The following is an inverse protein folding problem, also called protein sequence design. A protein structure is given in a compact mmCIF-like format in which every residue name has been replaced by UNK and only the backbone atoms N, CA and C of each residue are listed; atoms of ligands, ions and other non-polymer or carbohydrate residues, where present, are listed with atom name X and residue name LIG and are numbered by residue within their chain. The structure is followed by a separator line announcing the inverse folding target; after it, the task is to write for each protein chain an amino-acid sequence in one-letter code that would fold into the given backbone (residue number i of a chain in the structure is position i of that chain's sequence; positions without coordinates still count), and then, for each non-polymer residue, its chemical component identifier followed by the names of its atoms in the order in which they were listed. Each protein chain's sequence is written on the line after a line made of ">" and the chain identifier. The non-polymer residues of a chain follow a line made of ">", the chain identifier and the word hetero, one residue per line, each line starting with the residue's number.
data_IF_813085007719
#
_entry.id   IF_813085007719
#
_cell.length_a   1.000
_cell.length_b   1.000
_cell.length_c   1.000
_cell.angle_alpha   90.00
_cell.angle_beta   90.00
_cell.angle_gamma   90.00
#
_symmetry.space_group_name_H-M   'P 1'
#
loop_
_entity.id
_entity.type
_entity.pdbx_description
1 polymer ?
#
# COMPACT_ATOMS: atom_id res chain seq x y z
N UNK A 1 38.86 11.95 65.06
CA UNK A 1 38.60 10.45 64.44
C UNK A 1 37.76 9.46 65.09
N UNK A 2 36.69 10.22 64.46
CA UNK A 2 35.36 8.94 64.76
C UNK A 2 34.84 9.18 63.32
N UNK A 3 34.09 8.01 62.61
CA UNK A 3 34.05 8.03 61.18
C UNK A 3 32.41 7.57 61.68
N UNK A 4 31.30 8.46 60.88
CA UNK A 4 30.05 8.17 60.96
C UNK A 4 29.95 7.03 59.92
N UNK A 5 28.99 6.10 59.92
CA UNK A 5 28.39 5.17 58.67
C UNK A 5 27.57 5.65 57.93
N UNK A 6 27.63 6.46 56.53
CA UNK A 6 26.75 6.36 55.79
C UNK A 6 26.31 5.38 55.20
N UNK A 7 24.71 4.81 55.62
CA UNK A 7 23.32 4.14 54.77
C UNK A 7 22.96 4.71 53.70
N UNK A 8 23.37 3.61 52.93
CA UNK A 8 22.95 3.54 50.83
C UNK A 8 21.67 2.48 51.09
N UNK A 9 20.57 3.55 50.97
CA UNK A 9 19.25 2.71 50.77
C UNK A 9 19.43 3.00 49.32
N UNK A 10 19.11 1.48 48.75
CA UNK A 10 19.19 0.78 47.44
C UNK A 10 17.30 0.68 47.38
N UNK A 11 16.65 1.31 46.45
CA UNK A 11 15.39 1.40 46.03
C UNK A 11 15.36 0.73 44.85
N UNK A 12 14.89 -0.98 44.68
CA UNK A 12 14.66 -1.62 43.83
C UNK A 12 13.17 -0.83 43.13
N UNK A 13 13.42 -0.09 41.76
CA UNK A 13 12.00 -0.07 41.03
C UNK A 13 11.58 -1.66 40.29
N UNK A 14 10.45 -1.94 40.90
CA UNK A 14 10.03 -3.47 40.05
C UNK A 14 9.33 -2.62 38.81
N UNK A 15 10.00 -2.36 37.54
CA UNK A 15 9.15 -2.12 36.52
C UNK A 15 8.25 -3.47 36.09
N UNK A 16 6.78 -3.76 36.12
CA UNK A 16 6.03 -4.30 35.59
C UNK A 16 5.70 -4.03 34.07
N UNK A 17 6.63 -5.20 33.61
CA UNK A 17 6.35 -5.16 31.73
C UNK A 17 4.63 -5.60 31.85
N UNK A 18 4.30 -4.73 31.04
CA UNK A 18 2.94 -5.27 30.65
C UNK A 18 2.67 -6.24 29.32
N UNK A 19 2.87 -7.34 29.79
CA UNK A 19 2.66 -8.41 28.78
C UNK A 19 1.52 -7.89 27.40
N UNK A 20 1.92 -8.01 26.29
CA UNK A 20 1.23 -7.78 24.84
C UNK A 20 0.32 -8.69 25.26
N UNK A 21 -1.29 -8.32 25.09
CA UNK A 21 -2.30 -9.31 24.93
C UNK A 21 -2.13 -9.92 23.33
N UNK A 22 -2.19 -11.20 23.47
CA UNK A 22 -1.89 -11.52 22.27
C UNK A 22 -3.52 -11.65 21.45
N UNK A 23 -4.05 -10.83 20.74
CA UNK A 23 -5.18 -10.88 19.31
C UNK A 23 -5.14 -12.48 19.22
N UNK A 24 -5.62 -13.19 19.58
CA UNK A 24 -6.26 -14.29 18.70
C UNK A 24 -7.40 -13.59 17.14
N UNK A 25 -6.36 -14.36 16.20
CA UNK A 25 -7.15 -14.32 14.61
C UNK A 25 -8.82 -14.89 15.24
N UNK A 26 -9.54 -13.41 14.93
CA UNK A 26 -11.17 -13.46 14.67
C UNK A 26 -11.29 -14.76 13.82
N UNK A 27 -12.38 -15.71 14.57
CA UNK A 27 -12.65 -16.62 14.32
C UNK A 27 -13.74 -16.53 13.15
N UNK A 28 -14.04 -16.78 11.45
CA UNK A 28 -14.84 -16.15 10.93
C UNK A 28 -16.20 -16.23 11.54
N UNK A 29 -17.09 -15.79 11.62
CA UNK A 29 -18.12 -16.07 11.93
C UNK A 29 -19.21 -16.53 11.08
N UNK A 30 -19.36 -16.16 9.98
CA UNK A 30 -19.72 -16.50 8.90
C UNK A 30 -20.23 -18.26 8.54
N UNK A 31 -21.38 -18.55 8.63
CA UNK A 31 -21.54 -19.91 9.04
C UNK A 31 -21.97 -20.17 7.40
N UNK A 32 -22.68 -19.44 6.86
CA UNK A 32 -23.43 -19.53 5.41
C UNK A 32 -23.29 -18.24 4.60
N UNK A 33 -23.73 -18.94 3.29
CA UNK A 33 -23.70 -17.66 2.38
C UNK A 33 -25.10 -17.18 2.38
N UNK A 34 -25.12 -15.50 2.32
CA UNK A 34 -26.41 -14.70 2.43
C UNK A 34 -26.87 -14.61 0.79
N UNK A 35 -26.33 -14.86 0.03
CA UNK A 35 -26.52 -14.84 -1.75
C UNK A 35 -27.23 -15.95 -2.50
N UNK A 36 -26.30 -17.02 -1.80
CA UNK A 36 -26.81 -18.59 -2.36
C UNK A 36 -27.30 -19.24 -1.08
N UNK A 37 -28.03 -20.07 -1.97
CA UNK A 37 -28.78 -21.17 -0.82
C UNK A 37 -28.17 -22.00 -0.61
N UNK A 38 -27.99 -22.72 0.58
CA UNK A 38 -26.70 -23.88 0.67
C UNK A 38 -27.04 -25.29 -0.02
N UNK A 39 -28.29 -25.46 -0.47
CA UNK A 39 -27.97 -26.61 -2.10
C UNK A 39 -27.70 -26.28 -3.36
N UNK A 40 -27.62 -24.73 -3.49
CA UNK A 40 -26.99 -24.38 -4.64
C UNK A 40 -25.48 -24.35 -4.79
N UNK A 41 -25.02 -23.92 -3.27
CA UNK A 41 -23.44 -24.32 -3.05
C UNK A 41 -22.62 -25.09 -3.25
N UNK A 42 -23.78 -26.87 -2.61
CA UNK A 42 -23.62 -27.95 -2.32
C UNK A 42 -23.42 -28.58 -4.50
N UNK A 43 -24.40 -28.05 -4.99
CA UNK A 43 -24.62 -28.45 -6.36
C UNK A 43 -23.70 -28.38 -7.06
N UNK A 44 -22.91 -27.34 -6.85
CA UNK A 44 -21.89 -26.14 -7.08
C UNK A 44 -20.30 -27.45 -6.69
N UNK A 45 -20.59 -27.75 -5.58
CA UNK A 45 -18.91 -28.23 -4.86
C UNK A 45 -19.37 -29.98 -5.83
N UNK A 46 -20.47 -30.62 -5.72
CA UNK A 46 -20.55 -32.11 -6.43
C UNK A 46 -19.98 -31.35 -7.79
N UNK A 47 -20.80 -30.79 -8.42
CA UNK A 47 -19.96 -30.83 -9.99
C UNK A 47 -18.87 -30.33 -9.97
N UNK A 48 -18.33 -29.56 -9.48
CA UNK A 48 -16.68 -29.72 -9.27
C UNK A 48 -15.88 -30.68 -8.87
N UNK A 49 -16.69 -31.96 -8.24
CA UNK A 49 -16.01 -33.10 -7.94
C UNK A 49 -15.74 -34.10 -8.96
N UNK A 50 -17.24 -33.51 -9.56
CA UNK A 50 -17.10 -34.94 -10.63
C UNK A 50 -17.13 -34.61 -12.06
N UNK A 51 -16.98 -33.25 -12.42
CA UNK A 51 -16.92 -32.73 -14.15
C UNK A 51 -15.60 -31.82 -14.15
N UNK A 52 -14.68 -32.54 -14.86
CA UNK A 52 -13.54 -31.99 -15.08
C UNK A 52 -12.91 -30.38 -15.76
N UNK A 53 -14.08 -30.03 -16.20
CA UNK A 53 -14.39 -28.81 -16.80
C UNK A 53 -14.66 -28.23 -15.50
N UNK A 54 -15.92 -28.09 -14.60
CA UNK A 54 -15.99 -27.72 -13.30
C UNK A 54 -14.96 -27.27 -12.42
N UNK A 55 -13.99 -28.51 -12.45
CA UNK A 55 -13.12 -28.43 -11.66
C UNK A 55 -12.00 -27.41 -11.97
N UNK A 56 -11.82 -26.83 -13.32
CA UNK A 56 -10.56 -26.16 -13.67
C UNK A 56 -11.53 -24.82 -13.38
N UNK A 57 -13.09 -24.42 -13.66
CA UNK A 57 -13.06 -22.89 -13.22
C UNK A 57 -12.86 -22.48 -11.73
N UNK A 58 -13.35 -23.81 -10.83
CA UNK A 58 -13.13 -23.31 -9.85
C UNK A 58 -11.22 -23.47 -9.33
N UNK A 59 -10.76 -23.83 -9.55
CA UNK A 59 -9.10 -23.99 -9.84
C UNK A 59 -9.09 -22.62 -10.36
N UNK A 60 -9.20 -22.03 -11.08
CA UNK A 60 -9.06 -20.81 -11.90
C UNK A 60 -9.55 -19.64 -10.84
N UNK A 61 -10.60 -19.97 -10.31
CA UNK A 61 -10.76 -18.82 -9.55
C UNK A 61 -10.45 -19.15 -8.17
N UNK A 62 -10.10 -19.95 -7.80
CA UNK A 62 -9.03 -19.96 -6.15
C UNK A 62 -8.02 -19.89 -6.64
N UNK A 63 -6.86 -19.98 -7.56
CA UNK A 63 -5.93 -19.40 -7.94
C UNK A 63 -5.60 -17.49 -8.24
N UNK A 64 -6.80 -17.30 -8.56
CA UNK A 64 -7.12 -15.60 -8.88
C UNK A 64 -7.40 -15.23 -7.69
N UNK A 65 -8.10 -15.22 -6.50
CA UNK A 65 -8.55 -15.30 -5.75
C UNK A 65 -6.56 -14.96 -4.69
N UNK A 66 -5.85 -15.89 -4.55
CA UNK A 66 -4.68 -16.16 -3.78
C UNK A 66 -4.09 -14.83 -3.38
N UNK A 67 -4.08 -13.76 -4.23
CA UNK A 67 -3.16 -12.81 -4.10
C UNK A 67 -3.98 -12.22 -2.77
N UNK A 68 -5.31 -11.87 -2.36
CA UNK A 68 -5.98 -11.70 -1.41
C UNK A 68 -5.98 -12.19 -0.49
N UNK A 69 -6.81 -13.65 -0.48
CA UNK A 69 -6.71 -14.38 0.74
C UNK A 69 -5.20 -14.89 1.61
N UNK A 70 -3.80 -14.65 0.89
CA UNK A 70 -2.53 -14.35 1.15
C UNK A 70 -2.45 -13.17 2.40
N UNK A 71 -3.58 -12.44 2.25
CA UNK A 71 -2.88 -11.00 3.30
C UNK A 71 -3.92 -11.33 4.63
N UNK A 72 -3.52 -10.77 5.23
CA UNK A 72 -4.17 -10.77 6.23
C UNK A 72 -5.33 -9.47 6.41
N UNK A 73 -6.30 -9.27 7.28
CA UNK A 73 -7.59 -8.54 7.55
C UNK A 73 -7.20 -6.73 7.53
N UNK A 74 -5.86 -6.58 8.51
CA UNK A 74 -5.20 -5.61 8.35
C UNK A 74 -4.68 -5.31 7.06
N UNK A 75 -3.65 -6.08 6.43
CA UNK A 75 -3.08 -5.70 5.13
C UNK A 75 -4.24 -5.68 4.35
N UNK A 76 -5.20 -5.99 4.02
CA UNK A 76 -6.59 -5.71 2.82
C UNK A 76 -7.43 -4.72 3.56
N UNK A 77 -7.59 -4.34 4.81
CA UNK A 77 -7.79 -3.12 5.08
C UNK A 77 -7.23 -2.08 5.23
N UNK A 78 -5.87 -1.93 5.10
CA UNK A 78 -4.71 -1.16 4.89
C UNK A 78 -4.68 -0.92 2.90
N UNK A 79 -5.55 -1.76 2.16
CA UNK A 79 -5.63 -1.18 0.86
C UNK A 79 -6.83 0.19 0.64
N UNK A 80 -7.73 0.20 1.75
CA UNK A 80 -8.37 1.82 1.84
C UNK A 80 -7.44 2.94 1.61
N UNK A 81 -7.55 4.06 1.01
CA UNK A 81 -7.65 5.22 1.02
C UNK A 81 -8.44 6.42 1.07
N UNK A 82 -7.97 7.32 1.63
CA UNK A 82 -8.59 8.64 1.92
C UNK A 82 -8.26 9.50 1.07
N UNK A 83 -9.08 11.11 1.21
CA UNK A 83 -9.50 11.92 0.42
C UNK A 83 -7.73 13.05 0.07
N UNK A 84 -7.15 12.18 1.30
CA UNK A 84 -5.98 13.38 1.40
C UNK A 84 -4.83 13.62 0.18
N UNK A 85 -5.03 12.71 -0.85
CA UNK A 85 -4.40 12.87 -2.46
C UNK A 85 -5.04 12.94 -3.02
N UNK A 86 -5.29 14.48 -3.85
CA UNK A 86 -6.06 15.16 -5.41
C UNK A 86 -5.88 13.87 -6.35
N UNK A 87 -6.83 13.31 -6.61
CA UNK A 87 -6.53 12.41 -7.99
C UNK A 87 -6.43 12.95 -8.80
N UNK A 88 -5.90 12.13 -10.16
CA UNK A 88 -5.35 12.71 -11.59
C UNK A 88 -5.56 11.20 -12.39
N UNK A 89 -6.85 11.62 -12.90
CA UNK A 89 -6.77 10.32 -14.07
C UNK A 89 -5.29 10.15 -15.30
N UNK A 90 -3.93 11.36 -15.14
CA UNK A 90 -2.75 10.43 -15.53
C UNK A 90 -2.10 11.45 -14.97
N UNK A 91 -0.70 10.91 -14.70
CA UNK A 91 0.75 11.65 -14.52
C UNK A 91 0.73 12.32 -14.92
N UNK A 92 0.75 13.05 -16.49
CA UNK A 92 0.55 14.49 -16.95
C UNK A 92 -0.05 13.78 -18.32
N UNK A 93 -0.98 14.66 -18.89
CA UNK A 93 -1.72 13.86 -20.06
C UNK A 93 -1.17 14.02 -21.42
N UNK A 94 -0.64 14.98 -21.61
CA UNK A 94 0.76 14.91 -22.84
C UNK A 94 2.07 15.32 -22.41
N UNK A 95 2.52 14.45 -21.41
CA UNK A 95 3.42 14.50 -20.69
C UNK A 95 4.58 13.43 -21.51
N UNK A 96 5.58 13.32 -21.10
CA UNK A 96 6.83 12.58 -21.02
C UNK A 96 7.32 12.00 -20.09
N UNK A 97 8.17 11.12 -19.87
CA UNK A 97 8.78 10.41 -18.47
C UNK A 97 10.04 11.48 -18.42
N UNK A 98 10.59 11.97 -16.82
CA UNK A 98 11.31 13.02 -16.50
C UNK A 98 12.77 11.93 -16.37
N UNK A 99 13.16 10.87 -17.02
CA UNK A 99 14.33 10.29 -16.60
C UNK A 99 14.56 10.36 -18.51
N UNK A 100 13.77 9.70 -19.08
CA UNK A 100 14.36 9.44 -20.19
C UNK A 100 13.73 10.28 -21.85
N UNK A 101 12.75 11.36 -21.47
CA UNK A 101 12.18 12.49 -22.59
C UNK A 101 11.30 11.81 -22.71
N UNK A 102 10.67 10.78 -22.96
CA UNK A 102 9.69 9.63 -24.44
C UNK A 102 8.72 10.10 -23.88
N UNK A 103 7.56 10.66 -24.33
CA UNK A 103 6.42 10.96 -24.51
C UNK A 103 5.52 9.53 -23.76
N UNK A 104 4.90 10.14 -22.74
CA UNK A 104 3.73 9.23 -22.17
C UNK A 104 2.79 9.61 -21.73
N UNK A 105 2.01 9.79 -23.20
CA UNK A 105 0.60 10.50 -22.72
C UNK A 105 -0.28 9.73 -21.97
N UNK A 106 -1.52 10.38 -21.05
CA UNK A 106 -2.76 9.88 -20.87
C UNK A 106 -2.41 8.87 -19.74
N UNK A 107 -2.78 7.58 -20.50
CA UNK A 107 -3.27 6.23 -19.47
C UNK A 107 -1.70 5.72 -19.46
N UNK A 108 -0.77 5.96 -20.44
CA UNK A 108 0.57 4.58 -21.03
C UNK A 108 1.15 4.53 -19.42
N UNK A 109 1.35 5.44 -18.44
CA UNK A 109 2.10 4.63 -17.44
C UNK A 109 1.71 3.56 -16.73
N UNK A 110 2.18 2.86 -16.33
CA UNK A 110 2.12 1.32 -15.96
C UNK A 110 1.91 1.23 -14.43
N UNK A 111 0.84 0.53 -14.09
CA UNK A 111 0.97 -0.03 -12.47
C UNK A 111 1.19 -1.77 -12.56
N UNK A 112 1.56 -1.85 -11.28
CA UNK A 112 1.35 -3.12 -10.68
C UNK A 112 1.41 -3.24 -9.25
N UNK A 113 0.05 -2.64 -8.63
CA UNK A 113 -0.06 -2.61 -7.31
C UNK A 113 0.28 -3.86 -6.65
N UNK A 114 -0.29 -4.80 -6.82
CA UNK A 114 0.38 -6.41 -5.93
C UNK A 114 1.30 -6.42 -5.92
N UNK A 115 2.64 -6.35 -6.76
CA UNK A 115 3.80 -6.93 -6.54
C UNK A 115 4.64 -5.58 -6.56
N UNK A 116 4.18 -4.18 -6.59
CA UNK A 116 5.01 -3.21 -6.79
C UNK A 116 3.96 -1.87 -6.45
N UNK A 117 3.48 -1.95 -4.59
CA UNK A 117 2.73 -1.33 -4.63
C UNK A 117 3.38 0.27 -4.09
N UNK A 118 2.43 1.18 -4.35
CA UNK A 118 2.91 2.98 -4.24
C UNK A 118 4.16 3.43 -5.45
N UNK A 119 4.08 2.61 -6.91
CA UNK A 119 4.88 2.60 -7.90
C UNK A 119 4.05 2.69 -9.20
N UNK A 120 4.01 3.63 -10.36
CA UNK A 120 4.57 3.75 -11.66
C UNK A 120 5.54 3.45 -12.05
N UNK A 121 5.40 2.89 -13.47
CA UNK A 121 6.46 2.61 -14.16
C UNK A 121 6.61 3.16 -15.58
N UNK A 122 7.24 3.65 -16.08
CA UNK A 122 7.63 4.04 -17.14
C UNK A 122 7.47 2.95 -18.53
N UNK A 123 6.94 2.81 -19.33
CA UNK A 123 6.98 1.97 -20.66
C UNK A 123 8.15 1.95 -21.45
N UNK A 124 8.75 3.06 -21.50
CA UNK A 124 10.10 3.00 -22.53
C UNK A 124 10.99 2.66 -21.87
N UNK A 125 11.80 3.17 -20.50
CA UNK A 125 12.80 3.00 -19.57
C UNK A 125 12.52 1.88 -18.82
N UNK A 126 11.46 1.66 -18.21
CA UNK A 126 11.09 1.04 -16.92
C UNK A 126 11.33 1.39 -15.28
N UNK A 127 11.67 2.75 -15.83
CA UNK A 127 12.06 3.72 -14.62
C UNK A 127 10.90 3.59 -13.61
N UNK A 128 10.79 3.57 -12.40
CA UNK A 128 9.83 3.50 -11.10
C UNK A 128 10.05 5.28 -10.86
N UNK A 129 8.65 5.47 -10.77
CA UNK A 129 8.12 6.82 -9.77
C UNK A 129 6.99 6.83 -8.62
N UNK A 130 7.06 7.37 -7.58
CA UNK A 130 8.23 8.27 -7.52
C UNK A 130 9.38 7.73 -7.21
N UNK A 131 10.43 8.51 -7.02
CA UNK A 131 11.92 8.18 -6.48
C UNK A 131 11.81 8.01 -4.74
N UNK A 132 11.05 8.45 -4.06
CA UNK A 132 10.79 8.40 -2.92
C UNK A 132 10.54 7.29 -2.14
N UNK A 133 10.40 6.63 -1.11
CA UNK A 133 9.41 5.58 -0.37
C UNK A 133 8.34 6.37 0.11
N UNK A 134 7.27 6.12 -0.67
CA UNK A 134 6.10 6.89 -0.82
C UNK A 134 5.18 6.45 -0.30
N UNK A 135 4.94 5.16 0.25
CA UNK A 135 4.59 4.44 1.16
C UNK A 135 4.50 4.83 2.93
N UNK A 136 6.18 5.06 3.32
CA UNK A 136 6.34 5.53 4.13
C UNK A 136 5.95 7.04 4.56
N UNK A 137 6.15 7.45 3.79
CA UNK A 137 5.22 9.18 3.75
C UNK A 137 4.25 9.40 4.21
N UNK A 138 3.74 8.26 3.30
CA UNK A 138 2.03 8.34 3.30
C UNK A 138 1.46 7.75 4.47
N UNK A 139 2.10 6.81 5.36
CA UNK A 139 1.97 6.56 6.71
C UNK A 139 2.19 6.95 7.74
N UNK A 140 3.46 8.06 7.78
CA UNK A 140 4.00 9.29 8.69
C UNK A 140 2.47 10.27 8.84
N UNK A 141 1.89 10.55 7.52
CA UNK A 141 0.83 11.67 8.02
C UNK A 141 -0.73 11.07 8.21
N UNK A 142 -0.62 9.86 9.06
CA UNK A 142 -1.70 9.53 9.37
C UNK A 142 -2.79 9.81 10.79
N UNK A 143 -3.34 10.59 10.81
CA UNK A 143 -4.19 10.77 12.58
C UNK A 143 -4.73 9.82 13.03
N UNK A 144 -5.19 10.11 13.88
CA UNK A 144 -5.53 8.81 15.32
C UNK A 144 -6.65 7.64 14.64
N UNK A 145 -7.50 8.19 13.40
CA UNK A 145 -8.13 7.32 12.92
C UNK A 145 -7.86 7.29 11.32
N UNK A 146 -6.82 6.64 10.93
CA UNK A 146 -5.73 6.51 9.99
C UNK A 146 -6.43 7.09 8.52
N UNK A 147 -6.58 8.51 9.01
CA UNK A 147 -7.00 9.49 7.45
C UNK A 147 -5.35 10.06 7.56
N UNK A 148 -4.60 10.46 6.17
CA UNK A 148 -3.56 11.07 6.13
C UNK A 148 -4.45 12.27 5.60
N UNK A 149 -3.29 13.04 6.62
CA UNK A 149 -3.35 14.46 6.52
C UNK A 149 -1.86 14.61 6.03
N UNK A 150 -1.49 15.67 4.61
CA UNK A 150 -0.67 15.71 4.13
C UNK A 150 0.56 17.10 5.15
N UNK A 151 -0.30 17.75 5.69
CA UNK A 151 0.20 18.65 6.72
C UNK A 151 1.37 17.89 7.57
N UNK A 152 0.60 16.60 7.91
CA UNK A 152 1.36 15.92 9.29
C UNK A 152 2.30 15.09 8.77
N UNK A 153 2.42 14.92 7.24
CA UNK A 153 3.41 13.84 6.60
C UNK A 153 4.80 14.65 6.92
N UNK A 154 5.89 13.16 7.27
CA UNK A 154 6.78 14.15 7.58
C UNK A 154 7.82 13.62 6.80
N UNK A 155 7.99 15.05 5.96
CA UNK A 155 8.99 16.06 4.93
C UNK A 155 10.15 15.55 5.13
N UNK A 156 11.01 14.81 5.95
CA UNK A 156 12.23 14.52 5.66
C UNK A 156 12.20 13.30 4.89
N UNK A 157 11.35 12.51 4.77
CA UNK A 157 11.11 11.53 3.68
C UNK A 157 11.00 11.71 2.16
N UNK A 158 11.27 13.24 2.04
CA UNK A 158 10.73 13.48 0.65
C UNK A 158 12.22 13.68 0.16
N UNK A 159 12.75 12.78 -0.25
CA UNK A 159 13.86 12.50 -1.01
C UNK A 159 14.06 10.85 -1.96
N UNK A 160 14.96 11.47 -2.81
CA UNK A 160 14.95 9.85 -3.61
C UNK A 160 15.67 9.39 -3.21
N UNK A 161 15.41 8.12 -3.06
CA UNK A 161 15.94 6.58 -2.07
C UNK A 161 17.56 6.16 -2.69
N UNK A 162 17.40 6.75 -4.28
CA UNK A 162 18.67 6.29 -5.14
C UNK A 162 19.72 6.92 -4.61
N UNK A 163 19.38 8.49 -4.72
CA UNK A 163 20.35 9.53 -3.87
C UNK A 163 20.01 10.36 -2.91
N UNK A 164 20.33 9.61 -1.90
CA UNK A 164 20.00 10.08 -0.36
C UNK A 164 20.93 11.70 0.67
N UNK A 165 21.86 11.39 -0.22
CA UNK A 165 22.67 12.90 -0.15
C UNK A 165 22.65 14.04 -0.70
N UNK A 166 21.68 14.64 0.67
CA UNK A 166 21.23 16.27 0.45
C UNK A 166 21.89 16.96 -0.73
N UNK A 167 23.34 16.52 -0.35
CA UNK A 167 24.14 17.69 -1.49
C UNK A 167 24.27 16.55 -2.80
N UNK A 168 23.60 15.55 -3.50
CA UNK A 168 23.34 15.10 -4.76
C UNK A 168 22.56 15.72 -5.18
N UNK A 169 22.49 16.76 -6.98
CA UNK A 169 21.94 17.17 -7.43
C UNK A 169 20.08 16.38 -7.85
N UNK A 170 20.88 15.47 -8.06
CA UNK A 170 19.28 13.71 -7.72
C UNK A 170 18.75 13.52 -6.80
N UNK A 171 18.86 14.45 -5.66
CA UNK A 171 18.17 14.18 -3.83
C UNK A 171 16.48 14.16 -4.44
N UNK A 172 16.44 16.02 -4.59
CA UNK A 172 14.80 15.93 -5.23
C UNK A 172 14.52 15.38 -6.45
N UNK A 173 15.16 14.53 -7.17
CA UNK A 173 14.36 14.09 -8.51
C UNK A 173 13.34 12.96 -8.12
N UNK A 174 12.48 13.23 -9.05
CA UNK A 174 11.50 12.51 -9.22
C UNK A 174 10.81 12.07 -7.59
N UNK A 175 10.62 13.28 -6.85
CA UNK A 175 10.31 12.74 -5.58
C UNK A 175 8.67 13.28 -5.42
N UNK A 176 7.68 12.67 -5.16
CA UNK A 176 6.57 13.25 -5.08
C UNK A 176 5.98 13.06 -3.49
N UNK A 177 4.87 13.78 -2.92
CA UNK A 177 4.61 14.22 -2.03
C UNK A 177 3.13 14.00 -1.98
N UNK A 178 2.55 13.27 -3.40
CA UNK A 178 1.02 13.57 -2.96
C UNK A 178 0.25 14.20 -4.23
N UNK A 179 0.97 15.43 -4.03
CA UNK A 179 0.47 16.47 -5.21
C UNK A 179 1.20 16.37 -6.95
N UNK A 180 2.36 15.47 -7.03
CA UNK A 180 3.29 15.30 -8.11
C UNK A 180 4.47 15.59 -8.02
N UNK A 181 5.27 15.46 -8.42
CA UNK A 181 7.00 15.60 -9.02
C UNK A 181 6.77 16.85 -9.68
N UNK A 182 7.51 17.78 -9.25
CA UNK A 182 7.49 19.40 -9.95
C UNK A 182 8.92 19.75 -10.41
N UNK A 183 9.10 20.02 -11.96
CA UNK A 183 10.21 20.39 -12.66
C UNK A 183 10.01 21.56 -13.15
N UNK A 184 10.47 23.41 -12.86
CA UNK A 184 10.26 24.08 -13.58
C UNK A 184 8.38 24.43 -13.71
N UNK A 185 7.69 24.25 -14.67
CA UNK A 185 6.02 24.62 -14.90
C UNK A 185 5.99 22.92 -15.17
N UNK A 186 6.45 22.49 -14.77
CA UNK A 186 5.86 20.88 -15.31
C UNK A 186 5.37 20.45 -14.08
N UNK A 187 4.66 19.56 -14.20
CA UNK A 187 4.27 18.18 -12.96
C UNK A 187 3.94 16.89 -13.33
N UNK A 188 4.28 15.79 -12.64
CA UNK A 188 4.25 14.66 -12.17
C UNK A 188 3.16 14.36 -11.30
N UNK A 189 2.17 14.10 -11.59
CA UNK A 189 1.03 13.59 -10.87
C UNK A 189 1.24 11.88 -10.50
N UNK A 190 2.33 11.33 -10.48
CA UNK A 190 2.35 9.99 -10.19
C UNK A 190 1.27 9.53 -8.98
N UNK A 191 1.66 9.77 -7.87
CA UNK A 191 0.65 9.52 -6.50
C UNK A 191 -0.80 9.74 -6.96
N UNK A 192 -0.96 10.79 -7.82
CA UNK A 192 -2.26 11.11 -7.62
C UNK A 192 -3.02 10.15 -8.98
N UNK A 193 -2.38 9.46 -9.87
CA UNK A 193 -2.22 8.95 -11.23
C UNK A 193 -2.67 6.76 -10.65
N UNK A 194 -1.58 6.83 -9.40
CA UNK A 194 -1.42 5.51 -9.31
C UNK A 194 -2.92 4.92 -8.24
N UNK A 195 -3.32 5.90 -7.24
CA UNK A 195 -4.05 6.06 -6.63
C UNK A 195 -5.59 5.33 -7.50
N UNK A 196 -5.78 5.77 -8.74
CA UNK A 196 -7.22 5.34 -9.32
C UNK A 196 -6.72 4.23 -10.34
N UNK A 197 -5.22 3.60 -10.76
CA UNK A 197 -5.01 2.62 -11.53
C UNK A 197 -4.40 1.36 -10.78
N UNK A 198 -3.67 1.86 -10.09
CA UNK A 198 -2.61 1.02 -9.09
C UNK A 198 -4.03 0.55 -7.69
N UNK A 199 -3.92 1.25 -6.96
CA UNK A 199 -4.83 1.64 -5.93
C UNK A 199 -6.23 0.81 -5.72
N UNK A 200 -7.14 1.41 -6.71
CA UNK A 200 -8.70 0.96 -7.32
C UNK A 200 -8.68 0.16 -7.83
N UNK A 201 -8.03 0.35 -8.78
CA UNK A 201 -8.36 -0.48 -9.95
C UNK A 201 -7.69 -1.36 -10.06
N UNK A 202 -6.48 -2.07 -9.24
CA UNK A 202 -5.69 -3.33 -9.26
C UNK A 202 -6.00 -3.63 -7.92
N UNK A 203 -5.94 -2.78 -7.03
CA UNK A 203 -5.96 -3.49 -5.25
C UNK A 203 -7.46 -3.78 -5.19
N UNK A 204 -7.97 -2.97 -4.98
CA UNK A 204 -9.37 -2.82 -4.51
C UNK A 204 -10.34 -3.35 -5.00
N UNK A 205 -10.67 -2.61 -6.54
CA UNK A 205 -11.71 -3.44 -7.04
C UNK A 205 -11.18 -4.65 -7.75
N UNK A 206 -9.88 -4.93 -8.31
CA UNK A 206 -9.44 -6.60 -8.32
C UNK A 206 -9.94 -7.39 -7.52
N UNK A 207 -9.98 -7.00 -5.80
CA UNK A 207 -10.20 -7.82 -4.77
C UNK A 207 -11.96 -8.36 -4.89
N UNK A 208 -12.18 -7.45 -4.77
CA UNK A 208 -13.77 -7.33 -4.95
C UNK A 208 -14.55 -8.45 -5.94
N UNK A 209 -13.21 -8.15 -7.43
CA UNK A 209 -14.29 -9.01 -8.52
C UNK A 209 -13.91 -10.28 -8.56
N UNK A 210 -12.44 -10.71 -7.33
CA UNK A 210 -11.99 -11.77 -7.82
C UNK A 210 -12.45 -12.75 -6.72
N UNK A 211 -12.36 -12.17 -5.08
CA UNK A 211 -13.33 -12.92 -4.12
C UNK A 211 -14.70 -13.12 -3.89
#
# INVERSE_FOLDING_TARGET
>A
MQLSPTLILLTASVCTAAQPVATEPARSTKQSSTLYPPAIVQQLRDNAARDPWAAGVRDSLVKAAKPWMDKSDDELWSLMFGPGITRSWMVWSNGHCPACGQGVPMYTWKCDALNKPWKVECPHCQEFFPKNDFHKFFKSGFDPRGVFVPAKADRSLLFNTEHPDPADPKHRFGVDDGEGYVEGDKRWRFMGAYQIYGQWKQAVLGGIRTM
#
